data_IF_673041313046
#
_entry.id   IF_673041313046
#
_cell.length_a   1.000
_cell.length_b   1.000
_cell.length_c   1.000
_cell.angle_alpha   90.00
_cell.angle_beta   90.00
_cell.angle_gamma   90.00
#
_symmetry.space_group_name_H-M   'P 1'
#
loop_
_entity.id
_entity.type
_entity.pdbx_description
1 polymer ?
#
# COMPACT_ATOMS: atom_id res chain seq x y z
N UNK A 1 -5.26 -25.00 -13.67
CA UNK A 1 -6.54 -24.40 -12.81
C UNK A 1 -5.57 -22.79 -13.11
N UNK A 2 -6.09 -22.13 -13.58
CA UNK A 2 -6.16 -20.92 -13.27
C UNK A 2 -6.48 -19.93 -12.10
N UNK A 3 -5.14 -19.55 -11.85
CA UNK A 3 -5.32 -18.71 -10.60
C UNK A 3 -5.51 -17.60 -11.02
N UNK A 4 -6.94 -16.68 -10.75
CA UNK A 4 -6.64 -15.53 -10.91
C UNK A 4 -6.71 -14.97 -9.64
N UNK A 5 -5.50 -14.53 -9.81
CA UNK A 5 -4.76 -13.61 -8.62
C UNK A 5 -5.64 -12.23 -8.26
N UNK A 6 -6.60 -12.61 -7.95
CA UNK A 6 -7.28 -11.28 -7.24
C UNK A 6 -6.26 -9.92 -6.96
N UNK A 7 -6.39 -8.85 -7.79
CA UNK A 7 -5.18 -7.59 -7.73
C UNK A 7 -5.47 -7.38 -6.00
N UNK A 8 -4.47 -7.42 -5.13
CA UNK A 8 -4.76 -6.87 -3.67
C UNK A 8 -4.66 -5.25 -3.59
N UNK A 9 -5.60 -5.31 -3.17
CA UNK A 9 -6.75 -3.83 -2.88
C UNK A 9 -5.88 -3.02 -2.39
N UNK A 10 -5.19 -1.90 -1.85
CA UNK A 10 -5.11 -1.14 -0.92
C UNK A 10 -5.81 0.09 -1.13
N UNK A 11 -5.86 0.86 0.10
CA UNK A 11 -6.03 2.25 0.44
C UNK A 11 -6.46 2.58 1.90
N UNK A 12 -6.29 4.03 1.63
CA UNK A 12 -6.08 5.17 3.23
C UNK A 12 -7.56 5.96 3.37
N UNK A 13 -8.03 5.87 4.45
CA UNK A 13 -8.86 6.44 4.53
C UNK A 13 -8.82 7.12 6.01
N UNK A 14 -9.04 8.99 5.96
CA UNK A 14 -9.07 9.58 7.06
C UNK A 14 -10.23 9.25 8.76
N UNK A 15 -9.37 9.09 9.52
CA UNK A 15 -10.06 8.36 10.36
C UNK A 15 -11.70 9.37 11.03
N UNK A 16 -12.60 9.22 10.56
CA UNK A 16 -13.45 10.84 10.70
C UNK A 16 -13.40 10.96 12.00
N UNK A 17 -13.86 10.20 13.17
CA UNK A 17 -13.44 10.39 14.64
C UNK A 17 -12.10 11.47 15.66
N UNK A 18 -11.13 10.64 14.78
CA UNK A 18 -9.75 10.65 15.72
C UNK A 18 -8.79 11.96 14.33
N UNK A 19 -9.31 12.84 14.15
CA UNK A 19 -7.93 13.50 13.19
C UNK A 19 -6.78 13.40 13.87
N UNK A 20 -5.96 13.32 11.87
CA UNK A 20 -4.46 13.29 12.42
C UNK A 20 -4.34 11.48 12.49
N UNK A 21 -5.41 10.35 12.62
CA UNK A 21 -5.10 8.91 12.34
C UNK A 21 -5.93 8.36 11.44
N UNK A 22 -5.47 7.92 10.44
CA UNK A 22 -5.57 6.85 9.09
C UNK A 22 -6.05 5.77 9.29
N UNK A 23 -6.88 5.36 8.26
CA UNK A 23 -7.05 3.43 8.64
C UNK A 23 -6.59 3.06 6.81
N UNK A 24 -5.44 2.38 6.97
CA UNK A 24 -5.19 1.63 5.71
C UNK A 24 -6.10 -0.03 5.63
N UNK A 25 -6.22 -0.02 4.35
CA UNK A 25 -7.03 -1.14 4.70
C UNK A 25 -6.28 -2.00 3.08
N UNK A 26 -5.76 -3.10 3.36
CA UNK A 26 -5.30 -4.30 2.24
C UNK A 26 -6.08 -5.94 2.44
N UNK A 27 -6.81 -5.52 0.70
CA UNK A 27 -7.21 -7.15 0.79
C UNK A 27 -6.80 -7.91 -0.50
N UNK A 28 -6.29 -8.68 0.05
CA UNK A 28 -5.74 -9.61 -1.10
C UNK A 28 -6.51 -11.08 -1.53
N UNK A 29 -7.61 -10.76 -1.25
CA UNK A 29 -8.96 -11.73 -1.65
C UNK A 29 -9.43 -13.37 -0.68
N UNK A 30 -7.76 -13.38 0.12
CA UNK A 30 -7.78 -14.56 1.59
C UNK A 30 -7.37 -13.62 2.47
N UNK A 31 -6.91 -12.46 2.51
CA UNK A 31 -6.85 -12.13 3.81
C UNK A 31 -6.85 -10.66 3.31
N UNK A 32 -7.63 -10.03 4.62
CA UNK A 32 -7.72 -8.63 4.90
C UNK A 32 -7.60 -8.11 5.93
N UNK A 33 -6.35 -6.81 5.55
CA UNK A 33 -5.84 -6.62 7.10
C UNK A 33 -6.12 -4.97 7.31
N UNK A 34 -6.49 -4.28 8.09
CA UNK A 34 -6.98 -2.89 8.71
C UNK A 34 -5.66 -2.27 9.83
N UNK A 35 -5.72 -1.22 9.43
CA UNK A 35 -4.23 -1.12 10.23
C UNK A 35 -4.26 0.81 10.55
N UNK A 36 -3.95 1.04 11.77
CA UNK A 36 -4.44 1.98 12.06
C UNK A 36 -3.10 3.04 12.12
N UNK A 37 -2.80 4.44 11.67
CA UNK A 37 -1.72 4.69 11.29
C UNK A 37 -1.47 5.99 11.68
N UNK A 38 -0.72 6.81 12.03
CA UNK A 38 -0.70 8.32 11.95
C UNK A 38 -0.09 9.00 10.91
N UNK A 39 -0.24 10.28 10.72
CA UNK A 39 -0.17 11.02 9.29
C UNK A 39 1.50 10.67 9.02
N UNK A 40 2.32 10.61 9.69
CA UNK A 40 3.81 10.29 9.77
C UNK A 40 3.97 9.19 9.07
N UNK A 41 3.47 8.36 9.74
CA UNK A 41 3.84 6.72 9.31
C UNK A 41 3.32 6.90 8.02
N UNK A 42 2.22 7.19 7.59
CA UNK A 42 1.43 7.15 6.51
C UNK A 42 2.02 7.80 5.47
N UNK A 43 2.71 8.89 5.54
CA UNK A 43 3.66 9.81 4.64
C UNK A 43 4.83 9.04 4.72
N UNK A 44 5.62 8.47 5.49
CA UNK A 44 6.87 7.69 5.59
C UNK A 44 6.52 6.44 4.32
N UNK A 45 5.07 5.89 4.65
CA UNK A 45 5.47 4.49 4.43
C UNK A 45 5.01 4.77 2.37
N UNK A 46 3.66 6.24 2.02
CA UNK A 46 3.95 6.71 0.65
C UNK A 46 5.61 6.74 0.26
N UNK A 47 6.33 7.67 0.73
CA UNK A 47 7.93 7.64 0.61
C UNK A 47 8.83 6.19 -0.38
N UNK A 48 8.23 5.58 0.95
CA UNK A 48 8.80 3.70 0.78
C UNK A 48 8.57 3.17 -0.50
N UNK A 49 6.63 3.31 -0.72
CA UNK A 49 6.28 2.90 -1.80
C UNK A 49 6.89 3.62 -3.25
N UNK A 50 7.10 4.72 -3.40
CA UNK A 50 7.71 5.70 -4.35
C UNK A 50 9.38 5.35 -4.67
N UNK A 51 10.04 4.89 -3.44
CA UNK A 51 11.29 4.34 -3.79
C UNK A 51 11.15 2.63 -4.34
N UNK A 52 10.56 2.29 -3.73
CA UNK A 52 10.32 1.16 -4.49
C UNK A 52 10.14 0.84 -5.42
N UNK A 53 9.13 1.71 -6.31
CA UNK A 53 8.47 1.56 -7.91
C UNK A 53 10.08 2.37 -8.91
N UNK A 54 10.34 2.92 -8.16
CA UNK A 54 11.65 4.16 -9.39
C UNK A 54 12.74 2.90 -8.83
N UNK A 55 12.66 1.98 -7.80
CA UNK A 55 14.06 1.14 -8.07
C UNK A 55 14.13 -0.29 -8.84
N UNK A 56 12.58 -0.33 -8.47
CA UNK A 56 11.76 -1.50 -9.86
C UNK A 56 12.01 -1.14 -11.18
N UNK A 57 11.68 0.10 -11.77
CA UNK A 57 11.74 0.80 -12.53
C UNK A 57 13.82 0.72 -13.62
N UNK A 58 14.06 1.13 -12.36
CA UNK A 58 15.68 0.69 -12.85
C UNK A 58 16.22 -0.52 -13.22
N UNK A 59 15.54 -1.52 -12.15
CA UNK A 59 16.02 -2.88 -12.68
C UNK A 59 15.22 -3.37 -13.49
N UNK A 60 14.22 -3.15 -14.32
CA UNK A 60 13.77 -3.53 -15.57
C UNK A 60 14.39 -2.75 -16.58
N UNK A 61 14.94 -1.67 -16.48
CA UNK A 61 15.75 -0.95 -17.79
C UNK A 61 17.07 -1.86 -17.34
N UNK A 62 17.63 -2.22 -16.78
CA UNK A 62 18.99 -2.98 -16.83
C UNK A 62 18.54 -4.15 -17.64
N UNK A 63 17.70 -4.72 -17.30
CA UNK A 63 17.59 -5.92 -18.14
C UNK A 63 17.04 -6.40 -19.66
N UNK A 64 16.70 -5.12 -19.69
CA UNK A 64 16.20 -4.95 -21.25
C UNK A 64 17.62 -4.66 -22.16
#
# INVERSE_FOLDING_TARGET
MSMFQTPTRVWANAHPEYPGLFEIHSDSGDIALNQVATRQTLEALRASINDALAQDDLRRRRRR
#
